data_IF_835613361226
#
_entry.id   IF_835613361226
#
_cell.length_a   1.000
_cell.length_b   1.000
_cell.length_c   1.000
_cell.angle_alpha   90.00
_cell.angle_beta   90.00
_cell.angle_gamma   90.00
#
_symmetry.space_group_name_H-M   'P 1'
#
loop_
_entity.id
_entity.type
_entity.pdbx_description
1 polymer ?
#
# COMPACT_ATOMS: atom_id res chain seq x y z
N UNK A 1 -14.80 19.47 2.92
CA UNK A 1 -14.51 19.93 4.05
C UNK A 1 -13.56 17.91 4.19
N UNK A 2 -12.54 18.46 4.41
CA UNK A 2 -11.78 16.84 4.54
C UNK A 2 -11.77 16.81 5.96
N UNK A 3 -12.25 15.27 5.73
CA UNK A 3 -12.72 14.88 7.54
C UNK A 3 -11.22 14.22 8.52
N UNK A 4 -11.29 14.71 9.29
CA UNK A 4 -10.19 14.68 10.05
C UNK A 4 -10.84 15.11 11.37
N UNK A 5 -10.23 14.28 12.41
CA UNK A 5 -10.16 14.24 13.82
C UNK A 5 -8.74 14.23 14.58
N UNK A 6 -8.65 14.66 15.54
CA UNK A 6 -7.13 15.03 15.48
C UNK A 6 -7.35 16.07 17.07
N UNK A 7 -5.41 15.93 17.88
CA UNK A 7 -5.52 16.73 19.29
C UNK A 7 -6.05 17.98 19.46
N UNK A 8 -7.24 18.08 20.42
CA UNK A 8 -8.24 18.92 20.72
C UNK A 8 -9.33 19.13 20.23
N UNK A 9 -9.86 18.19 19.46
CA UNK A 9 -11.62 17.70 18.73
C UNK A 9 -12.18 17.23 20.26
N UNK A 10 -13.17 17.17 20.03
CA UNK A 10 -14.42 16.84 21.31
C UNK A 10 -15.29 16.50 21.03
N UNK A 11 -16.07 15.01 21.29
CA UNK A 11 -17.81 15.28 21.16
C UNK A 11 -17.74 13.36 20.27
N UNK A 12 -18.84 13.45 19.97
CA UNK A 12 -19.02 11.63 19.44
C UNK A 12 -18.25 11.35 18.63
N UNK A 13 -17.79 11.56 17.48
CA UNK A 13 -16.80 11.28 16.69
C UNK A 13 -15.42 10.82 17.33
N UNK A 14 -15.08 11.35 18.13
CA UNK A 14 -13.73 11.35 19.13
C UNK A 14 -14.07 9.76 20.11
N UNK A 15 -15.43 10.07 20.09
CA UNK A 15 -15.72 8.69 21.50
C UNK A 15 -15.96 7.52 20.19
N UNK A 16 -16.36 7.91 19.16
CA UNK A 16 -16.01 6.52 18.46
C UNK A 16 -15.03 6.18 18.00
N UNK A 17 -13.99 7.07 18.03
CA UNK A 17 -12.96 6.85 17.26
C UNK A 17 -11.78 6.22 18.74
N UNK A 18 -12.27 6.83 20.05
CA UNK A 18 -12.00 6.01 21.38
C UNK A 18 -12.17 4.71 21.67
N UNK A 19 -13.34 4.55 20.72
CA UNK A 19 -14.02 3.39 21.21
C UNK A 19 -13.53 2.16 20.00
N UNK A 20 -13.66 2.31 18.87
CA UNK A 20 -12.61 1.35 18.16
C UNK A 20 -11.23 1.48 18.76
N UNK A 21 -11.03 2.30 19.05
CA UNK A 21 -9.40 2.05 19.05
C UNK A 21 -9.26 1.07 20.34
N UNK A 22 -9.66 1.27 21.11
CA UNK A 22 -10.05 0.55 22.61
C UNK A 22 -10.14 -0.88 22.25
N UNK A 23 -11.25 -1.47 21.38
CA UNK A 23 -11.77 -2.55 20.94
C UNK A 23 -10.33 -3.47 20.19
N UNK A 24 -10.04 -2.58 19.80
CA UNK A 24 -8.74 -2.77 18.70
C UNK A 24 -7.33 -3.03 19.69
N UNK A 25 -7.33 -2.85 20.43
CA UNK A 25 -6.29 -2.87 22.04
C UNK A 25 -5.52 -1.83 22.03
N UNK A 26 -5.77 -0.60 21.71
CA UNK A 26 -5.09 1.05 21.62
C UNK A 26 -6.00 1.50 22.28
N UNK A 27 -6.29 0.88 24.15
CA UNK A 27 -6.63 2.15 24.94
C UNK A 27 -5.88 3.45 25.27
N UNK A 28 -6.77 4.48 24.66
CA UNK A 28 -6.21 5.75 24.78
C UNK A 28 -6.04 6.11 26.43
N UNK A 29 -6.56 5.44 27.05
CA UNK A 29 -6.09 5.77 28.41
C UNK A 29 -7.32 7.30 28.88
N UNK A 30 -8.01 7.63 28.60
CA UNK A 30 -8.69 9.41 28.26
C UNK A 30 -9.65 9.50 28.60
N UNK A 31 -10.78 10.66 29.15
CA UNK A 31 -12.15 11.05 28.93
C UNK A 31 -12.60 10.64 27.85
N UNK A 32 -14.15 9.71 27.72
CA UNK A 32 -14.66 9.81 26.59
C UNK A 32 -14.95 10.71 26.07
N UNK A 33 -14.47 10.87 24.59
CA UNK A 33 -15.25 11.97 23.38
C UNK A 33 -14.07 13.70 24.00
N UNK A 34 -13.13 13.59 24.49
CA UNK A 34 -11.91 14.36 24.43
C UNK A 34 -10.61 13.40 23.65
N UNK A 35 -10.21 14.24 22.76
CA UNK A 35 -8.91 13.96 21.73
C UNK A 35 -7.44 14.65 22.56
N UNK A 36 -6.91 14.17 23.92
CA UNK A 36 -5.48 14.77 24.09
C UNK A 36 -4.40 13.84 23.49
N UNK A 37 -3.35 13.71 24.54
CA UNK A 37 -2.42 13.11 24.43
C UNK A 37 -2.42 11.19 24.27
N UNK A 38 -2.91 10.87 25.31
CA UNK A 38 -3.46 9.62 24.99
C UNK A 38 -4.13 8.89 23.63
N UNK A 39 -5.28 9.70 23.16
CA UNK A 39 -5.94 9.48 21.94
C UNK A 39 -5.02 9.61 20.74
N UNK A 40 -4.16 10.47 20.77
CA UNK A 40 -3.10 10.98 20.13
C UNK A 40 -2.19 9.70 19.82
N UNK A 41 -1.68 9.31 20.96
CA UNK A 41 -0.47 8.30 20.98
C UNK A 41 -1.26 6.68 20.59
N UNK A 42 -2.94 6.41 20.79
CA UNK A 42 -3.08 5.37 20.21
C UNK A 42 -3.61 4.71 18.78
N UNK A 43 -3.54 6.16 18.33
CA UNK A 43 -3.76 6.70 17.10
C UNK A 43 -2.30 6.80 16.14
N UNK A 44 -1.36 7.02 16.79
CA UNK A 44 -0.16 6.56 16.38
C UNK A 44 0.32 5.39 15.97
N UNK A 45 0.39 4.55 17.25
CA UNK A 45 0.81 3.56 17.36
C UNK A 45 -0.34 2.00 16.55
N UNK A 46 -1.46 2.33 16.25
CA UNK A 46 -2.62 1.58 15.18
C UNK A 46 -2.17 2.34 13.77
N UNK A 47 -1.67 3.67 13.70
CA UNK A 47 -0.89 4.05 12.24
C UNK A 47 0.51 2.96 12.17
N UNK A 48 1.11 3.21 13.09
CA UNK A 48 2.55 2.18 12.89
C UNK A 48 1.79 0.77 12.66
N UNK A 49 1.20 -0.10 13.06
CA UNK A 49 0.86 -1.28 13.42
C UNK A 49 0.45 -1.50 12.12
N UNK A 50 -0.60 -0.45 11.40
CA UNK A 50 -1.20 -0.60 10.19
C UNK A 50 -0.45 -0.35 8.94
N UNK A 51 0.85 0.12 9.24
CA UNK A 51 1.57 0.34 7.94
C UNK A 51 0.60 1.77 7.38
N UNK A 52 -0.02 2.66 8.11
CA UNK A 52 -0.50 3.82 7.63
C UNK A 52 0.76 4.87 7.84
N UNK A 53 0.13 6.38 7.13
CA UNK A 53 1.27 7.39 7.05
C UNK A 53 1.12 8.09 9.21
N UNK A 54 2.05 8.04 9.27
CA UNK A 54 2.13 8.28 10.95
C UNK A 54 2.10 9.70 11.28
N UNK A 55 1.21 10.33 11.48
CA UNK A 55 1.05 11.43 11.62
C UNK A 55 0.39 12.19 12.99
N UNK A 56 -0.38 11.12 13.81
CA UNK A 56 -1.51 10.88 14.87
C UNK A 56 -2.38 11.93 14.93
N UNK A 57 -3.30 11.56 13.23
CA UNK A 57 -4.32 12.33 13.11
C UNK A 57 -5.32 11.29 12.21
N UNK A 58 -6.54 11.32 12.80
CA UNK A 58 -7.63 10.54 12.50
C UNK A 58 -7.95 10.86 10.96
N UNK A 59 -7.69 11.06 9.82
CA UNK A 59 -7.88 11.26 8.89
C UNK A 59 -8.91 9.68 8.24
N UNK A 60 -9.27 10.18 6.88
CA UNK A 60 -9.75 9.34 6.23
C UNK A 60 -9.48 7.75 6.10
N UNK A 61 -7.94 7.62 5.68
CA UNK A 61 -7.46 6.62 5.71
C UNK A 61 -7.46 5.77 7.29
N UNK A 62 -7.66 6.53 7.95
CA UNK A 62 -7.14 5.93 9.25
C UNK A 62 -8.36 5.36 10.16
N UNK A 63 -9.53 6.28 9.98
CA UNK A 63 -10.84 6.02 9.90
C UNK A 63 -11.31 4.73 9.01
N UNK A 64 -11.21 4.35 7.79
CA UNK A 64 -11.26 3.17 6.77
C UNK A 64 -10.49 2.04 7.29
N UNK A 65 -9.41 2.18 7.90
CA UNK A 65 -8.48 0.55 8.72
C UNK A 65 -8.87 0.88 9.50
N UNK A 66 -9.19 1.62 10.66
CA UNK A 66 -10.34 1.22 12.01
C UNK A 66 -11.46 0.52 11.63
N UNK A 67 -12.00 1.10 10.87
CA UNK A 67 -13.54 -0.07 10.45
C UNK A 67 -13.48 -1.20 9.74
N UNK A 68 -12.13 -1.06 8.92
CA UNK A 68 -11.65 -2.63 8.39
C UNK A 68 -11.37 -3.90 9.33
N UNK A 69 -10.53 -3.40 10.41
CA UNK A 69 -10.11 -4.26 11.38
C UNK A 69 -11.02 -4.68 12.39
N UNK A 70 -12.53 -4.34 12.11
CA UNK A 70 -13.28 -4.70 12.93
C UNK A 70 -13.93 -5.78 12.66
N UNK A 71 -13.22 -6.63 11.49
CA UNK A 71 -14.28 -7.25 11.06
C UNK A 71 -13.11 -8.96 10.57
N UNK A 72 -13.90 -9.77 11.40
CA UNK A 72 -13.27 -11.60 11.36
C UNK A 72 -14.10 -12.14 10.32
N UNK A 73 -13.15 -12.98 9.77
CA UNK A 73 -13.55 -13.65 8.86
C UNK A 73 -15.38 -14.39 9.02
N UNK A 74 -16.12 -14.19 8.80
CA UNK A 74 -17.58 -14.73 9.26
C UNK A 74 -18.16 -14.33 9.60
N UNK A 75 -17.94 -12.81 10.09
CA UNK A 75 -18.62 -11.73 10.57
C UNK A 75 -20.04 -11.42 9.74
N UNK A 76 -19.91 -11.53 8.49
CA UNK A 76 -20.57 -10.62 8.00
C UNK A 76 -20.40 -12.01 6.43
N UNK A 77 -21.69 -11.65 5.52
CA UNK A 77 -21.53 -12.53 4.41
C UNK A 77 -20.35 -11.95 3.26
N UNK A 78 -19.46 -11.96 2.78
CA UNK A 78 -18.15 -11.60 1.83
C UNK A 78 -19.03 -11.54 0.06
N UNK A 79 -18.81 -10.63 -0.99
CA UNK A 79 -19.54 -11.10 -1.99
C UNK A 79 -19.15 -9.74 -2.60
N UNK A 80 -18.74 -9.57 -3.96
CA UNK A 80 -18.47 -9.06 -5.20
C UNK A 80 -19.45 -7.87 -5.42
N UNK A 81 -19.47 -6.49 -5.12
CA UNK A 81 -20.23 -5.50 -5.03
C UNK A 81 -19.53 -4.72 -5.48
N UNK A 82 -20.44 -3.07 -5.81
CA UNK A 82 -20.09 -1.89 -6.17
C UNK A 82 -20.51 -0.59 -4.73
N UNK A 83 -19.69 -0.06 -3.84
CA UNK A 83 -18.09 -0.60 -4.39
C UNK A 83 -17.72 -1.94 -3.27
N UNK A 84 -16.71 -2.11 -3.82
CA UNK A 84 -15.95 -3.42 -3.45
C UNK A 84 -15.96 -3.47 -1.44
N UNK A 85 -16.36 -4.84 -1.13
CA UNK A 85 -16.62 -5.02 0.35
C UNK A 85 -14.88 -4.43 0.44
N UNK A 86 -14.47 -4.29 1.56
CA UNK A 86 -12.71 -4.00 2.76
C UNK A 86 -13.28 -4.51 3.62
N UNK A 87 -11.60 -5.14 3.75
CA UNK A 87 -11.60 -5.39 5.56
C UNK A 87 -10.59 -6.41 5.80
N UNK A 88 -10.08 -6.59 6.74
CA UNK A 88 -9.27 -7.84 7.42
C UNK A 88 -9.94 -9.03 7.24
N UNK A 89 -11.43 -9.28 7.12
CA UNK A 89 -12.09 -10.15 6.95
C UNK A 89 -11.31 -10.97 5.02
N UNK A 90 -11.46 -10.01 4.50
CA UNK A 90 -11.30 -10.06 3.27
C UNK A 90 -9.43 -10.73 3.37
N UNK A 91 -8.84 -9.84 3.78
CA UNK A 91 -7.46 -10.12 3.91
C UNK A 91 -7.41 -12.13 4.65
N UNK A 92 -7.93 -12.05 5.33
CA UNK A 92 -7.97 -13.39 5.47
C UNK A 92 -8.48 -14.64 4.70
N UNK A 93 -9.72 -14.10 3.94
CA UNK A 93 -10.36 -14.96 2.59
C UNK A 93 -8.79 -15.01 1.68
N UNK A 94 -8.64 -14.07 1.26
CA UNK A 94 -7.83 -14.18 -0.06
C UNK A 94 -6.24 -14.87 0.41
N UNK A 95 -5.94 -14.48 1.54
CA UNK A 95 -4.76 -15.62 2.63
C UNK A 95 -5.02 -17.02 2.48
N UNK A 96 -6.07 -17.59 2.37
CA UNK A 96 -6.14 -18.42 2.71
C UNK A 96 -6.95 -19.34 1.07
N UNK A 97 -7.18 -18.84 0.52
CA UNK A 97 -7.69 -19.06 -1.11
C UNK A 97 -6.37 -18.82 -1.41
N UNK A 98 -5.32 -18.17 -1.49
CA UNK A 98 -3.97 -18.38 -2.17
C UNK A 98 -3.25 -19.51 -1.28
N UNK A 99 -3.35 -19.63 0.01
CA UNK A 99 -2.28 -20.58 0.31
C UNK A 99 -3.35 -22.28 0.40
N UNK A 100 -4.35 -22.07 -0.78
CA UNK A 100 -4.72 -23.95 -0.92
C UNK A 100 -4.79 -23.77 -2.71
N UNK A 101 -4.04 -22.61 -3.22
CA UNK A 101 -3.71 -22.59 -4.47
C UNK A 101 -4.80 -22.00 -5.23
N UNK A 102 -5.71 -21.38 -5.01
CA UNK A 102 -6.54 -20.34 -5.15
C UNK A 102 -6.09 -18.88 -5.34
N UNK A 103 -6.11 -18.51 -6.85
CA UNK A 103 -5.36 -17.40 -7.08
C UNK A 103 -6.62 -16.06 -6.65
N UNK A 104 -6.02 -16.02 -5.38
CA UNK A 104 -7.14 -14.62 -5.05
C UNK A 104 -6.53 -13.54 -5.52
N UNK A 105 -5.30 -12.88 -5.86
CA UNK A 105 -4.53 -12.30 -6.46
C UNK A 105 -3.66 -11.62 -4.77
N UNK A 106 -3.60 -10.26 -4.90
CA UNK A 106 -3.02 -9.66 -3.45
C UNK A 106 -3.70 -9.81 -2.41
N UNK A 107 -3.05 -9.92 -1.60
CA UNK A 107 -3.84 -9.81 -0.37
C UNK A 107 -4.20 -8.45 0.31
N UNK A 108 -4.80 -7.58 -0.55
CA UNK A 108 -5.26 -6.45 -0.17
C UNK A 108 -6.26 -5.75 0.68
N UNK A 109 -7.05 -6.87 0.91
CA UNK A 109 -7.99 -6.65 1.43
C UNK A 109 -9.57 -6.27 0.89
N UNK A 110 -9.02 -6.01 -0.58
CA UNK A 110 -10.46 -5.40 -1.01
C UNK A 110 -11.25 -7.15 -2.24
N UNK A 111 -12.34 -7.18 -2.03
CA UNK A 111 -13.33 -8.11 -2.56
C UNK A 111 -13.36 -7.99 -4.23
N UNK A 112 -12.20 -7.70 -4.98
CA UNK A 112 -12.28 -7.80 -6.25
C UNK A 112 -12.60 -8.92 -7.32
N UNK A 113 -12.43 -8.94 -8.68
CA UNK A 113 -12.64 -9.79 -9.57
C UNK A 113 -12.00 -11.36 -9.14
N UNK A 114 -10.28 -11.06 -9.19
CA UNK A 114 -10.03 -11.60 -8.75
C UNK A 114 -10.07 -12.68 -7.78
N UNK A 115 -10.30 -12.16 -6.33
CA UNK A 115 -10.47 -12.73 -5.51
C UNK A 115 -12.14 -14.05 -5.84
N UNK A 116 -13.07 -12.74 -5.88
CA UNK A 116 -14.46 -13.61 -6.44
C UNK A 116 -14.40 -15.16 -7.62
N UNK A 117 -13.42 -14.38 -8.17
CA UNK A 117 -13.34 -15.95 -9.35
C UNK A 117 -11.88 -17.34 -8.42
N UNK A 118 -11.61 -16.73 -7.54
CA UNK A 118 -10.70 -17.82 -6.40
C UNK A 118 -11.68 -18.37 -5.75
N UNK A 119 -12.66 -17.54 -4.84
CA UNK A 119 -13.58 -17.97 -4.27
C UNK A 119 -14.77 -19.43 -5.17
N UNK A 120 -14.98 -18.81 -6.09
CA UNK A 120 -16.00 -19.70 -6.74
C UNK A 120 -15.25 -20.70 -6.82
N UNK A 121 -14.07 -20.95 -7.58
CA UNK A 121 -13.16 -21.75 -7.85
C UNK A 121 -13.06 -23.00 -6.84
N UNK A 122 -12.51 -22.52 -5.30
CA UNK A 122 -12.71 -23.29 -3.83
C UNK A 122 -13.96 -23.60 -4.11
N UNK A 123 -14.89 -22.88 -3.97
CA UNK A 123 -16.59 -23.90 -3.55
C UNK A 123 -16.71 -25.01 -4.74
N UNK A 124 -16.38 -24.59 -5.73
CA UNK A 124 -16.57 -26.22 -6.91
C UNK A 124 -15.63 -26.91 -6.21
N UNK A 125 -14.45 -26.80 -6.36
CA UNK A 125 -13.73 -27.87 -5.47
C UNK A 125 -13.96 -28.59 -4.13
N UNK A 126 -14.52 -27.52 -3.16
CA UNK A 126 -15.00 -28.02 -1.96
C UNK A 126 -16.31 -28.77 -1.79
N UNK A 127 -16.89 -28.63 -2.79
CA UNK A 127 -18.75 -29.63 -2.72
C UNK A 127 -19.22 -28.76 -2.03
N UNK A 128 -19.14 -27.02 -1.78
CA UNK A 128 -20.04 -26.39 -1.52
C UNK A 128 -20.78 -25.42 -2.85
N UNK A 129 -21.99 -24.59 -2.19
CA UNK A 129 -22.46 -23.64 -3.53
C UNK A 129 -21.62 -22.85 -4.01
N UNK A 130 -21.75 -22.90 -5.63
CA UNK A 130 -21.06 -22.12 -5.93
C UNK A 130 -21.19 -20.98 -5.95
N UNK A 131 -21.73 -19.87 -5.57
CA UNK A 131 -22.84 -18.70 -5.40
C UNK A 131 -21.68 -17.71 -5.40
N UNK A 132 -20.53 -17.62 -5.40
CA UNK A 132 -19.47 -16.51 -4.70
C UNK A 132 -19.82 -15.62 -3.78
N UNK A 133 -20.24 -16.33 -2.97
CA UNK A 133 -20.89 -15.48 -1.63
C UNK A 133 -19.89 -16.45 -0.12
N UNK A 134 -18.82 -15.64 0.32
CA UNK A 134 -18.63 -16.20 1.54
C UNK A 134 -19.38 -16.36 2.31
N UNK A 135 -19.91 -17.01 2.76
CA UNK A 135 -20.85 -17.40 3.84
C UNK A 135 -20.70 -18.43 4.67
N UNK A 136 -21.45 -18.90 5.49
CA UNK A 136 -20.78 -19.83 7.03
C UNK A 136 -20.66 -21.19 6.28
N UNK A 137 -20.75 -22.00 5.20
CA UNK A 137 -20.48 -22.85 4.28
C UNK A 137 -18.98 -22.76 4.01
N UNK A 138 -18.83 -21.73 3.29
CA UNK A 138 -17.79 -21.85 2.63
C UNK A 138 -16.64 -21.48 3.67
N UNK A 139 -16.96 -20.33 4.51
CA UNK A 139 -15.70 -20.48 6.02
C UNK A 139 -15.20 -21.57 6.64
N UNK A 140 -16.60 -22.92 6.94
CA UNK A 140 -16.40 -23.87 7.76
C UNK A 140 -15.51 -24.83 6.79
N UNK A 141 -15.44 -24.50 5.52
CA UNK A 141 -14.79 -25.11 4.31
C UNK A 141 -13.18 -24.97 4.38
N UNK A 142 -13.19 -23.56 4.10
CA UNK A 142 -11.57 -23.23 4.19
C UNK A 142 -11.39 -23.19 5.67
N UNK A 143 -11.54 -23.37 6.60
CA UNK A 143 -10.77 -23.23 7.87
C UNK A 143 -10.49 -24.83 8.28
N UNK A 144 -11.59 -25.95 7.28
CA UNK A 144 -11.08 -27.16 7.66
C UNK A 144 -10.35 -27.89 6.48
N UNK A 145 -9.50 -27.22 6.00
CA UNK A 145 -8.51 -26.93 4.13
C UNK A 145 -7.69 -26.41 4.81
N UNK A 146 -7.66 -25.17 5.03
CA UNK A 146 -6.36 -24.06 5.83
C UNK A 146 -5.34 -25.07 7.23
N UNK A 147 -5.79 -26.00 7.45
CA UNK A 147 -4.94 -26.61 8.43
C UNK A 147 -3.70 -27.41 7.86
N UNK A 148 -3.75 -28.06 6.26
CA UNK A 148 -3.01 -28.79 5.16
C UNK A 148 -2.08 -27.72 4.25
N UNK A 149 -2.55 -26.24 4.11
CA UNK A 149 -1.85 -25.38 3.36
C UNK A 149 -0.27 -24.95 3.68
N UNK A 150 0.31 -24.87 2.37
CA UNK A 150 1.70 -24.37 2.63
C UNK A 150 2.01 -22.72 1.64
N UNK A 151 2.44 -21.89 1.62
CA UNK A 151 2.41 -21.25 0.53
C UNK A 151 1.79 -20.20 -0.35
N UNK A 152 2.04 -18.90 -0.81
CA UNK A 152 1.14 -18.37 -1.33
C UNK A 152 1.52 -18.01 -3.01
N UNK A 153 0.00 -18.77 -3.62
CA UNK A 153 0.17 -18.38 -5.27
C UNK A 153 0.66 -17.14 -5.95
N UNK A 154 0.23 -16.20 -5.36
CA UNK A 154 -0.02 -14.25 -5.33
C UNK A 154 1.22 -13.93 -5.72
N UNK A 155 2.20 -14.72 -4.23
CA UNK A 155 3.79 -13.76 -4.66
C UNK A 155 5.00 -14.78 -5.56
N UNK A 156 4.02 -15.89 -5.91
CA UNK A 156 4.90 -16.65 -7.28
C UNK A 156 4.87 -15.86 -8.46
N UNK A 157 2.91 -15.80 -8.81
CA UNK A 157 2.87 -14.90 -9.70
C UNK A 157 3.55 -13.39 -9.74
N UNK A 158 3.43 -12.78 -9.12
CA UNK A 158 4.32 -11.46 -9.16
C UNK A 158 5.72 -12.11 -9.46
N UNK A 159 6.00 -12.93 -9.27
CA UNK A 159 7.98 -13.35 -9.54
C UNK A 159 7.56 -13.02 -11.14
N UNK A 160 6.85 -14.19 -11.28
CA UNK A 160 6.59 -14.72 -12.73
C UNK A 160 6.60 -13.64 -13.85
N UNK A 161 5.71 -12.88 -13.60
CA UNK A 161 5.12 -11.34 -14.15
C UNK A 161 6.41 -10.56 -14.49
N UNK A 162 7.23 -10.30 -13.37
CA UNK A 162 8.42 -9.42 -13.51
C UNK A 162 9.76 -9.99 -14.77
N UNK A 163 9.39 -12.01 -14.27
CA UNK A 163 10.61 -12.14 -15.02
C UNK A 163 10.13 -11.88 -16.36
N UNK A 164 8.98 -12.00 -16.93
CA UNK A 164 8.44 -11.91 -18.28
C UNK A 164 8.70 -10.45 -19.00
N UNK A 165 8.61 -9.32 -18.24
CA UNK A 165 8.87 -8.23 -18.71
C UNK A 165 9.92 -7.58 -17.70
N UNK A 166 11.60 -7.73 -18.89
CA UNK A 166 12.45 -7.60 -17.80
C UNK A 166 13.39 -6.77 -19.24
N UNK A 167 12.46 -5.38 -19.33
CA UNK A 167 13.27 -3.97 -19.78
C UNK A 167 12.01 -2.93 -19.30
N UNK A 168 12.20 -1.62 -18.76
CA UNK A 168 11.76 -0.68 -18.78
C UNK A 168 11.50 0.03 -19.94
N UNK A 169 12.13 -0.31 -21.44
CA UNK A 169 11.28 0.43 -22.87
C UNK A 169 10.06 -0.39 -22.92
N UNK A 170 8.86 0.44 -23.12
CA UNK A 170 8.02 0.39 -23.46
C UNK A 170 6.58 0.05 -22.39
N UNK A 171 7.02 -0.08 -21.39
CA UNK A 171 6.60 0.19 -19.73
C UNK A 171 5.51 1.57 -19.95
N UNK A 172 4.41 1.37 -19.25
CA UNK A 172 4.10 2.65 -18.58
C UNK A 172 4.24 2.96 -17.47
N UNK A 173 4.68 3.93 -17.23
CA UNK A 173 4.50 4.27 -16.00
C UNK A 173 3.71 5.61 -15.06
N UNK A 174 3.31 5.09 -13.76
CA UNK A 174 2.46 6.39 -13.51
C UNK A 174 2.74 7.32 -12.53
N UNK A 175 3.28 8.08 -12.44
CA UNK A 175 4.46 9.32 -11.66
C UNK A 175 3.57 10.22 -10.91
N UNK A 176 3.02 9.51 -9.79
CA UNK A 176 2.53 10.76 -9.20
C UNK A 176 3.41 11.58 -8.24
N UNK A 177 3.24 13.06 -7.83
CA UNK A 177 3.70 14.31 -7.41
C UNK A 177 2.82 14.35 -6.03
N UNK A 178 3.62 14.76 -5.20
CA UNK A 178 3.00 15.79 -4.11
C UNK A 178 3.62 17.00 -4.22
N UNK A 179 2.72 17.94 -4.01
CA UNK A 179 2.90 19.52 -4.36
C UNK A 179 4.29 19.47 -3.64
N UNK A 180 4.84 20.88 -4.44
CA UNK A 180 6.57 20.86 -3.82
C UNK A 180 7.62 20.03 -4.52
N UNK A 181 7.35 18.97 -5.33
CA UNK A 181 8.27 18.12 -5.52
C UNK A 181 8.49 18.08 -7.00
N UNK A 182 7.43 19.16 -7.51
CA UNK A 182 7.60 19.56 -9.11
C UNK A 182 8.82 19.53 -10.31
N UNK A 183 9.67 19.99 -9.55
CA UNK A 183 11.10 19.64 -10.15
C UNK A 183 11.72 18.90 -10.32
N UNK A 184 11.35 18.02 -9.23
CA UNK A 184 11.96 16.38 -9.38
C UNK A 184 11.22 15.69 -9.82
N UNK A 185 9.94 15.13 -9.86
CA UNK A 185 9.12 15.08 -11.01
C UNK A 185 9.30 15.19 -12.40
N UNK A 186 10.15 16.39 -12.75
CA UNK A 186 10.23 16.74 -14.37
C UNK A 186 11.36 16.29 -14.41
N UNK A 187 12.38 16.21 -13.73
CA UNK A 187 13.60 15.26 -13.59
C UNK A 187 13.59 13.78 -14.03
N UNK A 188 12.88 13.20 -13.38
CA UNK A 188 12.49 11.69 -12.90
C UNK A 188 11.75 11.43 -14.38
N UNK A 189 10.54 12.08 -14.63
CA UNK A 189 9.77 11.61 -15.65
C UNK A 189 10.39 12.27 -17.27
N UNK A 190 11.27 12.70 -17.39
CA UNK A 190 12.45 12.50 -18.57
C UNK A 190 13.19 11.97 -18.33
N UNK A 191 13.87 11.85 -17.92
CA UNK A 191 14.81 10.34 -17.37
C UNK A 191 14.14 9.42 -17.51
N UNK A 192 13.28 8.75 -17.07
CA UNK A 192 12.14 7.48 -17.55
C UNK A 192 11.62 7.50 -18.35
N UNK A 193 11.11 9.03 -19.30
CA UNK A 193 11.21 9.00 -21.30
C UNK A 193 12.36 8.54 -21.92
N UNK A 194 13.54 9.33 -21.26
CA UNK A 194 15.02 9.10 -22.19
C UNK A 194 15.50 7.69 -21.85
N UNK A 195 14.87 6.45 -20.76
CA UNK A 195 14.91 5.13 -20.69
C UNK A 195 14.08 4.47 -21.63
N UNK A 196 12.97 4.89 -22.47
CA UNK A 196 12.06 4.59 -23.78
C UNK A 196 10.43 3.93 -22.97
N UNK A 197 10.32 4.62 -21.33
CA UNK A 197 9.17 4.32 -20.41
C UNK A 197 8.24 5.22 -21.23
N UNK A 198 6.37 4.60 -21.47
CA UNK A 198 5.62 5.91 -21.22
C UNK A 198 5.22 6.27 -20.19
N UNK A 199 5.53 7.51 -19.99
CA UNK A 199 5.06 8.17 -18.45
C UNK A 199 3.96 9.11 -18.48
N UNK A 200 2.91 8.73 -17.86
CA UNK A 200 2.06 9.47 -17.15
C UNK A 200 2.55 10.42 -15.94
N UNK A 201 2.69 12.38 -16.09
CA UNK A 201 2.39 12.31 -14.79
C UNK A 201 1.35 13.29 -14.06
N UNK A 202 0.94 12.93 -12.61
CA UNK A 202 0.34 13.53 -11.78
C UNK A 202 0.72 13.99 -10.76
N UNK A 203 0.19 15.60 -10.86
CA UNK A 203 0.45 16.56 -10.03
C UNK A 203 -0.78 17.47 -8.94
N UNK A 204 -1.83 16.32 -8.95
CA UNK A 204 -2.94 17.46 -8.95
C UNK A 204 -3.24 17.35 -7.45
N UNK A 205 -2.19 16.43 -6.45
CA UNK A 205 -2.59 16.66 -5.22
C UNK A 205 -3.36 15.83 -4.52
N UNK A 206 -4.32 15.09 -5.60
CA UNK A 206 -5.41 13.78 -5.30
C UNK A 206 -5.82 13.03 -3.86
N UNK A 207 -6.85 12.93 -3.30
CA UNK A 207 -6.92 11.47 -2.48
C UNK A 207 -5.78 10.21 -3.08
N UNK A 208 -5.27 9.45 -2.29
CA UNK A 208 -4.43 8.25 -2.50
C UNK A 208 -5.50 7.17 -3.24
N UNK A 209 -7.17 7.22 -3.07
CA UNK A 209 -7.53 6.29 -3.61
C UNK A 209 -7.91 6.91 -5.10
N UNK A 210 -8.12 8.15 -5.31
CA UNK A 210 -8.34 8.88 -6.74
C UNK A 210 -7.05 8.37 -7.34
N UNK A 211 -5.87 8.82 -7.17
CA UNK A 211 -4.73 8.76 -7.77
C UNK A 211 -4.67 6.50 -8.17
N UNK A 212 -4.65 5.69 -6.84
CA UNK A 212 -4.89 4.92 -7.59
C UNK A 212 -6.06 4.32 -8.59
N UNK A 213 -7.04 5.10 -8.60
CA UNK A 213 -8.21 4.57 -9.53
C UNK A 213 -7.71 5.41 -11.34
N UNK A 214 -7.07 6.36 -11.10
CA UNK A 214 -6.15 6.61 -12.21
C UNK A 214 -4.93 6.00 -12.85
N UNK A 215 -4.35 5.79 -11.97
CA UNK A 215 -2.77 5.14 -12.44
C UNK A 215 -3.13 3.43 -12.61
N UNK A 216 -4.61 3.05 -12.22
CA UNK A 216 -5.32 1.89 -12.77
C UNK A 216 -5.85 1.62 -14.16
N UNK A 217 -6.69 2.79 -14.18
CA UNK A 217 -7.01 3.38 -15.46
C UNK A 217 -6.07 3.87 -16.08
N UNK A 218 -4.94 4.19 -16.45
CA UNK A 218 -3.76 4.04 -17.29
C UNK A 218 -3.64 2.95 -17.58
N UNK A 219 -4.03 1.67 -16.80
CA UNK A 219 -3.58 0.85 -16.86
C UNK A 219 -1.62 0.12 -16.85
N UNK A 220 -1.08 1.57 -15.81
CA UNK A 220 0.31 1.64 -15.77
C UNK A 220 0.94 -0.15 -15.24
N UNK A 221 2.23 0.08 -15.43
CA UNK A 221 2.90 -1.52 -15.29
C UNK A 221 3.58 -1.16 -13.99
N UNK A 222 3.99 -0.08 -13.70
CA UNK A 222 4.69 0.47 -12.75
C UNK A 222 4.13 1.74 -12.26
N UNK A 223 3.76 2.01 -10.72
CA UNK A 223 3.81 2.97 -9.76
C UNK A 223 4.60 3.41 -9.49
N UNK A 224 4.96 4.79 -9.82
CA UNK A 224 5.83 5.56 -8.51
C UNK A 224 5.70 6.55 -8.12
N UNK A 225 5.35 6.92 -6.81
CA UNK A 225 5.26 7.49 -5.76
C UNK A 225 6.11 9.01 -5.19
N UNK A 226 6.10 10.51 -5.67
CA UNK A 226 7.07 11.22 -4.75
C UNK A 226 6.68 11.92 -3.89
N UNK A 227 6.81 11.68 -2.57
CA UNK A 227 6.02 12.38 -1.29
C UNK A 227 7.54 12.62 -0.38
N UNK A 228 7.06 13.59 0.47
CA UNK A 228 7.78 14.36 1.55
C UNK A 228 8.00 12.75 2.49
N UNK A 229 8.96 12.47 3.39
CA UNK A 229 8.74 11.57 4.30
C UNK A 229 8.13 11.96 5.91
N UNK A 230 7.64 10.91 6.46
CA UNK A 230 7.44 11.30 7.78
C UNK A 230 8.60 10.76 8.60
N UNK A 231 9.49 10.75 8.21
CA UNK A 231 10.84 10.20 9.18
C UNK A 231 11.44 11.28 8.39
N UNK A 232 13.08 11.74 9.38
CA UNK A 232 14.41 11.61 8.79
C UNK A 232 14.92 10.82 7.87
N UNK A 233 15.74 11.34 6.79
CA UNK A 233 16.48 11.10 5.70
C UNK A 233 15.88 10.60 4.46
N UNK A 234 16.17 9.75 3.68
CA UNK A 234 15.42 9.33 3.14
C UNK A 234 14.91 7.78 2.49
N UNK A 235 13.79 7.56 2.15
CA UNK A 235 13.24 6.30 2.62
C UNK A 235 12.19 6.10 1.18
N UNK A 236 11.84 4.67 0.65
CA UNK A 236 11.10 4.22 -0.34
C UNK A 236 10.27 3.52 0.44
N UNK A 237 8.94 3.04 0.25
CA UNK A 237 7.71 1.98 0.75
C UNK A 237 7.30 1.57 0.04
N UNK A 238 6.69 0.57 -0.22
CA UNK A 238 5.95 -0.43 -1.01
C UNK A 238 5.01 -1.32 -0.32
N UNK A 239 4.30 -2.15 -1.00
CA UNK A 239 2.65 -2.65 -0.63
C UNK A 239 3.23 -4.16 0.42
N UNK A 240 3.05 -3.87 1.60
CA UNK A 240 3.70 -4.98 2.20
C UNK A 240 1.64 -5.47 3.57
N UNK A 241 1.73 -6.50 4.20
CA UNK A 241 0.95 -6.41 5.23
C UNK A 241 1.55 -7.43 5.98
N UNK A 242 1.01 -7.91 6.62
CA UNK A 242 1.43 -9.15 8.04
C UNK A 242 2.05 -10.33 7.18
N UNK A 243 0.70 -10.57 5.99
CA UNK A 243 0.88 -11.98 5.47
C UNK A 243 1.29 -11.93 3.87
N UNK A 244 1.79 -10.66 3.18
CA UNK A 244 1.55 -10.36 1.80
C UNK A 244 2.49 -9.81 1.80
N UNK A 245 3.74 -9.59 1.04
CA UNK A 245 4.39 -8.94 0.66
C UNK A 245 4.46 -8.91 -1.20
N UNK A 246 4.61 -7.11 -1.60
CA UNK A 246 4.87 -7.17 -2.84
C UNK A 246 6.37 -7.35 -3.13
N UNK A 247 7.02 -7.98 -3.98
CA UNK A 247 8.46 -8.56 -4.38
C UNK A 247 8.61 -7.91 -5.17
N UNK A 248 8.07 -7.48 -6.42
CA UNK A 248 8.25 -6.74 -7.39
C UNK A 248 8.35 -5.30 -6.32
N UNK A 249 7.19 -4.90 -5.88
CA UNK A 249 7.33 -3.38 -5.14
C UNK A 249 8.81 -3.29 -4.44
N UNK A 250 9.12 -4.32 -3.34
CA UNK A 250 10.21 -4.37 -2.42
C UNK A 250 11.76 -4.46 -3.39
N UNK A 251 11.34 -5.22 -4.24
CA UNK A 251 12.89 -5.09 -5.06
C UNK A 251 12.92 -3.39 -6.00
N UNK A 252 11.98 -2.66 -6.42
CA UNK A 252 12.04 -1.40 -6.92
C UNK A 252 12.54 -0.95 -5.72
N UNK A 253 11.61 -0.48 -4.66
CA UNK A 253 11.89 0.13 -3.52
C UNK A 253 13.80 -0.40 -3.24
N UNK A 254 14.16 -1.40 -3.09
CA UNK A 254 15.53 -1.29 -3.02
C UNK A 254 16.78 -0.86 -3.35
N UNK A 255 16.48 -1.14 -4.89
CA UNK A 255 17.26 -0.37 -5.87
C UNK A 255 16.87 1.14 -5.90
N UNK A 256 15.85 2.02 -5.71
CA UNK A 256 15.74 3.38 -5.74
C UNK A 256 16.28 3.73 -4.37
N UNK A 257 16.15 3.57 -3.50
CA UNK A 257 16.39 3.81 -1.61
C UNK A 257 18.13 3.76 -1.75
N UNK A 258 18.85 2.52 -2.46
CA UNK A 258 20.25 2.65 -2.37
C UNK A 258 20.62 3.38 -3.51
N UNK A 259 20.34 3.75 -4.52
CA UNK A 259 20.37 5.00 -5.51
C UNK A 259 20.65 6.12 -4.95
N UNK A 260 19.24 6.60 -4.18
CA UNK A 260 19.03 7.75 -4.05
C UNK A 260 19.59 8.13 -2.45
N UNK A 261 20.11 7.15 -1.47
CA UNK A 261 21.13 7.57 -0.43
C UNK A 261 22.35 7.73 -0.38
N UNK A 262 22.52 7.04 -1.81
CA UNK A 262 24.13 7.21 -2.12
C UNK A 262 24.22 9.07 -2.93
N UNK A 263 23.24 8.96 -3.70
CA UNK A 263 22.85 11.10 -4.16
C UNK A 263 23.21 11.82 -3.40
N UNK A 264 22.23 11.17 -1.91
CA UNK A 264 21.75 12.40 -1.23
C UNK A 264 23.04 12.48 0.05
N UNK A 265 23.76 11.60 0.40
CA UNK A 265 24.35 11.44 1.46
C UNK A 265 23.72 10.70 2.55
N UNK A 266 22.25 9.84 2.55
CA UNK A 266 21.52 9.60 3.58
C UNK A 266 22.44 8.44 3.86
N UNK A 267 21.93 8.17 4.99
CA UNK A 267 21.94 6.71 5.49
C UNK A 267 21.19 5.19 4.90
N UNK A 268 21.63 4.09 4.58
CA UNK A 268 21.20 3.20 3.56
C UNK A 268 20.40 2.83 4.42
N UNK A 269 18.84 2.73 4.39
CA UNK A 269 17.61 2.29 5.47
C UNK A 269 16.96 0.75 4.47
N UNK A 270 16.24 -0.01 4.88
CA UNK A 270 15.32 -0.94 4.62
C UNK A 270 13.94 0.05 3.90
N UNK A 271 13.98 -0.60 2.82
CA UNK A 271 12.65 -0.26 2.42
C UNK A 271 11.41 -0.47 3.21
N UNK A 272 10.11 -0.15 3.03
CA UNK A 272 9.27 -0.08 4.30
C UNK A 272 7.87 -0.47 4.18
N UNK A 273 7.66 -1.99 4.68
CA UNK A 273 6.44 -2.05 4.25
C UNK A 273 5.13 -1.43 4.97
N UNK A 274 4.30 -0.77 3.56
CA UNK A 274 3.00 -0.06 3.96
C UNK A 274 1.66 -0.38 3.78
N UNK A 275 0.47 -0.16 3.48
CA UNK A 275 -0.47 -0.28 3.48
C UNK A 275 -1.95 0.82 2.99
N UNK A 276 -1.22 1.87 3.35
CA UNK A 276 -1.92 3.10 2.71
C UNK A 276 -2.53 3.03 0.77
N UNK A 277 -3.77 3.66 0.91
CA UNK A 277 -4.10 3.39 0.02
C UNK A 277 -4.20 3.18 -1.63
N UNK A 278 -2.74 4.22 -1.84
CA UNK A 278 -1.82 3.98 -2.92
C UNK A 278 -0.92 2.88 -3.68
N UNK A 279 -0.57 2.48 -2.41
CA UNK A 279 0.04 1.34 -2.50
C UNK A 279 -0.81 0.13 -2.58
N UNK A 280 -1.93 0.00 -1.67
CA UNK A 280 -2.91 -1.04 -1.58
C UNK A 280 -3.74 -1.34 -2.84
N UNK A 281 -4.57 -0.03 -3.22
CA UNK A 281 -5.36 0.03 -4.34
C UNK A 281 -4.83 0.04 -5.42
N UNK A 282 -3.28 0.33 -5.75
CA UNK A 282 -2.86 0.40 -6.98
C UNK A 282 -2.73 -1.77 -7.63
N UNK A 283 -3.18 -1.89 -9.04
CA UNK A 283 -2.69 -2.74 -9.72
C UNK A 283 -1.19 -4.00 -9.55
N UNK A 284 -0.83 -3.02 -10.18
CA UNK A 284 0.75 -2.65 -10.79
C UNK A 284 1.28 -2.76 -9.25
N UNK A 285 2.81 -3.26 -9.77
CA UNK A 285 3.45 -2.80 -8.61
C UNK A 285 3.95 -1.12 -8.14
N UNK A 286 4.10 -1.07 -6.88
CA UNK A 286 3.94 0.45 -6.61
C UNK A 286 5.16 0.74 -5.78
N UNK A 287 5.57 1.98 -5.57
CA UNK A 287 6.37 2.12 -4.88
C UNK A 287 6.25 3.84 -4.34
N UNK A 288 6.93 4.33 -3.68
CA UNK A 288 6.67 5.86 -2.65
C UNK A 288 8.19 6.20 -2.36
N UNK A 289 8.44 7.17 -3.00
CA UNK A 289 9.73 7.30 -2.78
C UNK A 289 9.64 8.49 -2.17
N UNK A 290 10.15 8.73 -0.89
CA UNK A 290 10.25 10.27 -0.17
C UNK A 290 11.93 10.32 0.06
N UNK A 291 12.15 11.30 -0.62
CA UNK A 291 13.95 11.58 -0.35
C UNK A 291 13.94 12.75 0.57
N UNK A 292 12.80 13.50 0.86
CA UNK A 292 13.27 14.29 2.33
C UNK A 292 11.96 14.79 3.22
N UNK A 293 12.28 14.65 4.35
CA UNK A 293 10.68 15.00 5.19
C UNK A 293 10.72 16.35 5.15
N UNK A 294 9.50 16.55 5.20
CA UNK A 294 9.11 18.17 5.11
C UNK A 294 9.13 19.23 5.64
N UNK A 295 9.43 18.49 7.38
CA UNK A 295 9.56 20.04 8.07
C UNK A 295 10.94 20.22 8.43
N UNK A 296 11.48 18.90 8.02
CA UNK A 296 13.07 19.74 7.29
C UNK A 296 13.19 20.34 6.88
N UNK A 297 13.82 21.69 7.16
CA UNK A 297 14.14 22.68 5.95
C UNK A 297 15.55 22.32 5.33
N UNK A 298 16.38 21.97 6.29
CA UNK A 298 17.68 21.66 5.62
C UNK A 298 18.03 20.34 4.45
N UNK A 299 16.74 19.33 5.46
CA UNK A 299 16.97 18.41 4.12
C UNK A 299 16.23 18.41 2.51
N UNK A 300 15.28 19.40 3.03
CA UNK A 300 14.76 20.22 1.97
C UNK A 300 15.20 20.60 0.85
N UNK A 301 16.22 21.48 1.92
CA UNK A 301 17.39 22.79 0.67
C UNK A 301 18.26 21.76 0.27
N UNK A 302 18.92 20.85 0.99
CA UNK A 302 19.91 19.69 0.15
C UNK A 302 19.51 19.11 -1.16
N UNK A 303 18.07 18.64 -0.63
CA UNK A 303 17.36 18.00 -1.97
C UNK A 303 17.30 18.98 -2.99
N UNK A 304 16.69 20.13 -2.82
CA UNK A 304 16.60 20.95 -4.19
C UNK A 304 18.18 21.20 -4.71
N UNK A 305 19.38 21.54 -3.99
CA UNK A 305 20.76 21.52 -4.03
C UNK A 305 20.98 20.52 -5.05
N UNK A 306 20.56 19.33 -5.06
CA UNK A 306 21.47 17.90 -5.57
C UNK A 306 20.23 17.42 -6.49
N UNK A 307 18.78 18.12 -6.91
CA UNK A 307 17.51 17.68 -7.31
C UNK A 307 17.93 17.09 -8.83
N UNK A 308 19.02 17.07 -9.94
CA UNK A 308 19.70 16.76 -10.60
C UNK A 308 20.26 15.43 -10.08
N UNK A 309 21.18 15.15 -9.43
CA UNK A 309 21.35 13.94 -8.91
C UNK A 309 20.48 12.96 -8.39
N UNK A 310 19.70 13.40 -7.17
CA UNK A 310 18.68 12.56 -6.72
C UNK A 310 17.27 11.75 -8.10
N UNK A 311 17.14 12.86 -8.97
CA UNK A 311 16.43 12.77 -10.15
C UNK A 311 17.32 11.56 -10.76
N UNK A 312 18.34 11.53 -10.98
CA UNK A 312 19.11 10.51 -11.82
C UNK A 312 19.40 9.13 -10.89
N UNK A 313 19.55 9.54 -9.62
CA UNK A 313 19.68 8.45 -9.23
C UNK A 313 18.29 7.71 -8.96
N UNK A 314 17.21 7.95 -8.52
CA UNK A 314 15.68 7.56 -8.61
C UNK A 314 15.80 6.68 -10.48
N UNK A 315 16.17 7.35 -11.29
CA UNK A 315 15.55 6.47 -12.48
C UNK A 315 16.59 5.54 -12.97
N UNK A 316 17.94 5.31 -12.59
CA UNK A 316 18.83 4.64 -12.55
C UNK A 316 18.31 3.29 -11.63
N UNK A 317 17.83 3.63 -10.32
CA UNK A 317 17.03 2.54 -8.80
C UNK A 317 15.51 1.88 -10.31
N UNK A 318 15.03 2.90 -10.62
CA UNK A 318 13.76 2.27 -11.19
C UNK A 318 14.17 1.58 -12.07
N UNK A 319 15.38 1.92 -13.22
CA UNK A 319 15.56 0.78 -13.92
C UNK A 319 16.13 -0.73 -13.51
N UNK A 320 17.17 -0.26 -12.49
CA UNK A 320 17.88 -1.48 -11.58
C UNK A 320 16.79 -2.60 -11.32
N UNK A 321 15.98 -1.95 -10.76
CA UNK A 321 14.95 -2.83 -10.32
C UNK A 321 13.63 -3.86 -11.08
N UNK A 322 13.79 -3.01 -12.37
CA UNK A 322 13.03 -4.03 -13.01
C UNK A 322 14.08 -4.72 -14.31
N UNK A 323 15.15 -4.18 -14.43
CA UNK A 323 15.74 -5.12 -15.30
C UNK A 323 16.75 -5.87 -14.60
N UNK A 324 17.17 -5.76 -13.84
CA UNK A 324 18.22 -7.11 -13.24
C UNK A 324 17.82 -7.93 -13.32
N UNK A 325 18.31 -9.32 -13.58
CA UNK A 325 17.54 -10.46 -12.89
C UNK A 325 17.54 -11.19 -11.78
N UNK A 326 16.63 -11.37 -11.58
CA UNK A 326 16.33 -12.32 -10.07
C UNK A 326 17.22 -12.84 -9.46
N UNK A 327 18.21 -12.11 -8.47
CA UNK A 327 19.46 -13.63 -7.91
C UNK A 327 18.54 -14.29 -7.13
N UNK A 328 18.88 -15.47 -7.08
CA UNK A 328 17.55 -16.54 -6.45
C UNK A 328 18.37 -16.66 -4.81
#
# INVERSE_FOLDING_TARGET
MRFRIARGDSGEAVRDLQHRLATLGYDPGEPAGVFGEGTEAAVLAFQVARGLWVDGICGRQTWSSLVEAGYALGDRLLYHRTPMLRGDDVVDLQHRLNALGFDAGREDGLFGPNTLGALLEFQRNAGVATDGICGPASVAALERLSRFAGGSVAAVRERETLREQSHLAGRRVYLAVEPGLDALAELVGRGLVDAGADVLVDGAGNEDSTVAAEANAYKGDLFLGLRFGDMPGCTCDYFATRTFRSEAGFRVACCVLGELSSALGCAVEEPRGRTYAVLRETRMPAVVCQPAQADDVDAVRHLVSRAGEAGRAIVRGVRRGVEEPYDA
#
